data_IF_706487743045
#
_entry.id   IF_706487743045
#
_cell.length_a   1.000
_cell.length_b   1.000
_cell.length_c   1.000
_cell.angle_alpha   90.00
_cell.angle_beta   90.00
_cell.angle_gamma   90.00
#
_symmetry.space_group_name_H-M   'P 1'
#
loop_
_entity.id
_entity.type
_entity.pdbx_description
1 polymer ?
#
# COMPACT_ATOMS: atom_id res chain seq x y z
N UNK A 1 18.56 5.29 -34.80
CA UNK A 1 19.68 4.03 -34.32
C UNK A 1 19.02 2.63 -35.07
N UNK A 2 19.47 1.56 -35.71
CA UNK A 2 19.01 0.75 -35.92
C UNK A 2 19.60 -0.31 -34.86
N UNK A 3 18.33 -1.03 -34.27
CA UNK A 3 18.61 -2.21 -33.08
C UNK A 3 19.55 -3.71 -33.56
N UNK A 4 20.16 -4.10 -33.65
CA UNK A 4 21.15 -5.12 -33.43
C UNK A 4 20.78 -6.06 -32.43
N UNK A 5 21.09 -7.16 -33.37
CA UNK A 5 20.86 -8.76 -32.23
C UNK A 5 21.57 -8.74 -31.28
N UNK A 6 21.40 -8.44 -30.09
CA UNK A 6 22.39 -8.58 -28.81
C UNK A 6 22.17 -7.11 -27.98
N UNK A 7 21.27 -5.92 -28.40
CA UNK A 7 21.16 -4.85 -27.92
C UNK A 7 20.15 -4.99 -26.93
N UNK A 8 20.19 -4.36 -25.43
CA UNK A 8 19.34 -4.12 -24.66
C UNK A 8 18.33 -3.40 -24.98
N UNK A 9 17.20 -4.00 -24.72
CA UNK A 9 15.96 -3.14 -25.72
C UNK A 9 14.88 -3.39 -24.91
N UNK A 10 13.78 -2.06 -24.58
CA UNK A 10 12.72 -1.96 -23.59
C UNK A 10 11.60 -1.92 -24.42
N UNK A 11 10.38 -2.05 -23.89
CA UNK A 11 9.00 -1.41 -24.70
C UNK A 11 8.87 0.15 -24.76
N UNK A 12 8.60 0.77 -25.35
CA UNK A 12 8.26 2.13 -25.72
C UNK A 12 7.25 2.22 -24.07
N UNK A 13 6.33 1.68 -24.25
CA UNK A 13 5.04 1.69 -23.31
C UNK A 13 5.36 1.09 -21.80
N UNK A 14 6.05 0.01 -21.85
CA UNK A 14 5.85 -0.56 -20.64
C UNK A 14 7.72 -0.39 -19.94
N UNK A 15 8.55 0.61 -19.79
CA UNK A 15 10.08 0.74 -19.76
C UNK A 15 10.59 -0.46 -18.44
N UNK A 16 10.34 -1.28 -18.23
CA UNK A 16 10.16 -1.92 -17.08
C UNK A 16 10.56 -3.61 -17.34
N UNK A 17 9.97 -3.46 -18.94
CA UNK A 17 9.89 -4.40 -19.41
C UNK A 17 10.93 -4.74 -20.44
N UNK A 18 11.91 -4.81 -20.05
CA UNK A 18 13.25 -4.79 -20.79
C UNK A 18 13.79 -6.38 -21.20
N UNK A 19 14.75 -6.75 -21.81
CA UNK A 19 15.02 -7.92 -22.51
C UNK A 19 16.20 -7.21 -23.62
N UNK A 20 16.90 -8.47 -24.47
CA UNK A 20 18.00 -8.65 -24.91
C UNK A 20 17.32 -9.17 -26.39
N UNK A 21 17.88 -8.32 -27.35
CA UNK A 21 17.21 -8.10 -28.86
C UNK A 21 17.58 -9.46 -29.51
N UNK A 22 16.50 -10.75 -30.00
CA UNK A 22 17.28 -11.53 -30.47
C UNK A 22 17.56 -11.51 -32.02
N UNK A 23 18.08 -12.79 -33.24
CA UNK A 23 18.66 -12.34 -34.59
C UNK A 23 16.75 -12.90 -34.92
N UNK A 24 16.29 -13.56 -34.71
CA UNK A 24 14.56 -13.91 -35.03
C UNK A 24 13.96 -12.77 -35.24
N UNK A 25 13.81 -12.60 -36.44
CA UNK A 25 12.59 -11.44 -37.18
C UNK A 25 11.87 -12.10 -38.38
N UNK A 26 10.19 -11.56 -38.58
CA UNK A 26 9.71 -11.82 -39.36
C UNK A 26 8.72 -10.80 -40.07
N UNK A 27 8.46 -10.28 -41.27
CA UNK A 27 7.36 -9.42 -41.44
C UNK A 27 5.97 -10.43 -41.45
N UNK A 28 5.44 -9.38 -40.77
CA UNK A 28 3.57 -9.87 -40.83
C UNK A 28 2.59 -8.35 -41.05
N UNK A 29 2.20 -8.86 -42.02
CA UNK A 29 1.08 -7.77 -42.21
C UNK A 29 1.85 -6.09 -42.40
N UNK A 30 3.64 -6.10 -42.73
CA UNK A 30 3.98 -4.91 -43.48
C UNK A 30 4.39 -4.37 -41.68
N UNK A 31 4.44 -4.99 -41.12
CA UNK A 31 4.92 -4.89 -39.71
C UNK A 31 6.29 -5.95 -39.28
N UNK A 32 7.34 -5.30 -39.02
CA UNK A 32 8.91 -6.11 -38.97
C UNK A 32 8.54 -6.69 -37.03
N UNK A 33 8.31 -7.91 -37.42
CA UNK A 33 8.13 -8.27 -35.68
C UNK A 33 9.68 -8.90 -35.67
N UNK A 34 10.35 -8.36 -34.01
CA UNK A 34 11.55 -9.36 -33.48
C UNK A 34 11.40 -9.95 -31.98
N UNK A 35 11.83 -10.86 -32.27
CA UNK A 35 12.07 -11.65 -31.18
C UNK A 35 12.62 -10.70 -29.77
N UNK A 36 12.26 -10.96 -28.70
CA UNK A 36 12.44 -10.22 -27.76
C UNK A 36 13.28 -11.23 -26.16
N UNK A 37 14.18 -11.51 -26.17
CA UNK A 37 14.30 -12.53 -24.28
C UNK A 37 14.23 -11.44 -23.48
N UNK A 38 13.19 -11.65 -22.74
CA UNK A 38 13.08 -10.59 -21.41
C UNK A 38 13.73 -11.03 -20.19
N UNK A 39 14.31 -10.02 -19.29
CA UNK A 39 15.29 -10.68 -18.06
C UNK A 39 14.34 -11.62 -17.02
N UNK A 40 12.80 -11.97 -17.37
CA UNK A 40 12.26 -13.10 -16.74
C UNK A 40 12.42 -14.33 -17.59
N UNK A 41 12.99 -14.37 -18.59
CA UNK A 41 13.27 -15.77 -19.51
C UNK A 41 12.26 -15.91 -20.41
N UNK A 42 11.09 -15.10 -20.58
CA UNK A 42 10.17 -15.33 -21.28
C UNK A 42 10.54 -14.68 -22.80
N UNK A 43 10.30 -15.29 -23.94
CA UNK A 43 10.41 -14.68 -25.36
C UNK A 43 9.35 -14.04 -25.47
N UNK A 44 9.51 -13.52 -26.21
CA UNK A 44 8.11 -12.97 -27.09
C UNK A 44 8.48 -12.40 -28.65
N UNK A 45 7.04 -12.22 -29.33
CA UNK A 45 7.26 -11.67 -30.51
C UNK A 45 6.63 -10.16 -30.85
N UNK A 46 7.13 -9.35 -31.15
CA UNK A 46 7.07 -7.75 -30.85
C UNK A 46 7.29 -6.97 -32.12
N UNK A 47 6.54 -6.04 -32.77
CA UNK A 47 6.67 -4.92 -33.26
C UNK A 47 7.72 -4.30 -32.80
N UNK A 48 8.89 -4.18 -33.87
CA UNK A 48 10.28 -3.49 -33.92
C UNK A 48 9.80 -1.86 -33.57
N UNK A 49 8.78 -1.26 -33.84
CA UNK A 49 8.14 -0.27 -33.75
C UNK A 49 8.09 0.25 -32.15
N UNK A 50 7.66 -1.06 -31.16
CA UNK A 50 7.11 -0.78 -29.68
C UNK A 50 8.72 -0.88 -29.13
N UNK A 51 9.63 -1.11 -29.48
CA UNK A 51 11.14 -1.01 -29.13
C UNK A 51 11.53 0.09 -29.00
N UNK A 52 12.46 -0.08 -28.08
CA UNK A 52 13.63 1.43 -27.95
C UNK A 52 15.00 1.01 -26.83
N UNK A 53 16.37 0.84 -27.71
CA UNK A 53 17.12 1.16 -27.14
C UNK A 53 17.27 1.09 -25.09
N UNK A 54 17.43 0.82 -24.32
CA UNK A 54 18.10 1.09 -23.07
C UNK A 54 19.00 2.19 -23.28
N UNK A 55 19.49 3.50 -22.70
CA UNK A 55 20.31 4.19 -22.74
C UNK A 55 21.35 3.34 -21.67
N UNK A 56 22.44 3.59 -22.35
CA UNK A 56 23.91 3.20 -21.58
C UNK A 56 24.32 3.89 -20.20
N UNK A 57 24.48 5.04 -20.33
CA UNK A 57 24.20 6.02 -19.18
C UNK A 57 23.23 5.96 -17.90
N UNK A 58 22.50 5.29 -17.89
CA UNK A 58 20.96 5.15 -17.59
C UNK A 58 19.79 6.34 -17.81
N UNK A 59 19.02 6.04 -17.05
CA UNK A 59 17.52 7.01 -17.00
C UNK A 59 17.37 7.58 -15.99
N UNK A 60 17.42 8.85 -15.96
CA UNK A 60 16.79 9.18 -14.76
C UNK A 60 15.16 8.94 -14.35
N UNK A 61 14.79 8.86 -12.96
CA UNK A 61 13.46 8.52 -13.03
C UNK A 61 12.77 10.20 -13.48
N UNK A 62 13.53 11.65 -13.03
CA UNK A 62 12.97 13.06 -13.53
C UNK A 62 12.46 12.86 -15.61
N UNK A 63 13.58 12.20 -15.90
CA UNK A 63 13.66 12.36 -17.16
C UNK A 63 12.85 10.82 -17.75
N UNK A 64 12.48 9.95 -17.51
CA UNK A 64 11.55 9.29 -17.48
C UNK A 64 9.85 9.69 -17.38
N UNK A 65 9.76 10.59 -16.28
CA UNK A 65 8.80 11.34 -16.26
C UNK A 65 8.30 12.13 -17.07
N UNK A 66 8.91 13.42 -17.39
CA UNK A 66 9.47 14.67 -18.70
C UNK A 66 8.94 13.61 -19.61
N UNK A 67 9.36 12.40 -20.45
CA UNK A 67 9.35 12.05 -21.45
C UNK A 67 7.92 11.27 -21.39
N UNK A 68 7.05 10.82 -20.38
CA UNK A 68 5.80 10.73 -20.14
C UNK A 68 6.18 8.94 -20.31
N UNK A 69 7.21 8.55 -20.10
CA UNK A 69 7.63 7.08 -20.13
C UNK A 69 6.79 6.09 -18.46
N UNK A 70 5.72 5.88 -18.56
CA UNK A 70 5.01 5.38 -17.36
C UNK A 70 5.03 3.86 -17.01
N UNK A 71 5.24 3.45 -16.01
CA UNK A 71 4.98 1.72 -15.86
C UNK A 71 3.45 1.77 -15.70
N UNK A 72 3.92 0.57 -16.27
CA UNK A 72 2.18 -0.08 -15.89
C UNK A 72 1.58 -0.60 -14.99
N UNK A 73 0.11 0.11 -14.45
CA UNK A 73 -0.73 -0.35 -13.34
C UNK A 73 -0.34 -1.59 -12.78
N UNK A 74 -0.29 -2.91 -13.81
CA UNK A 74 0.34 -3.79 -12.63
C UNK A 74 1.21 -4.03 -12.13
N UNK A 75 2.61 -3.36 -12.50
CA UNK A 75 3.60 -3.52 -12.17
C UNK A 75 3.65 -2.44 -11.10
N UNK A 76 3.11 -1.15 -10.87
CA UNK A 76 2.59 -0.51 -10.05
C UNK A 76 1.98 -1.07 -8.46
N UNK A 77 0.65 -1.72 -8.98
CA UNK A 77 0.38 -2.53 -7.93
C UNK A 77 1.03 -3.39 -7.20
N UNK A 78 1.78 -4.24 -8.05
CA UNK A 78 2.94 -5.48 -7.59
C UNK A 78 4.01 -4.64 -6.77
N UNK A 79 4.49 -3.93 -7.05
CA UNK A 79 5.34 -2.92 -6.14
C UNK A 79 4.56 -2.59 -4.67
N UNK A 80 3.84 -1.41 -4.82
CA UNK A 80 3.26 -1.15 -4.08
C UNK A 80 2.80 -2.77 -3.05
N UNK A 81 2.20 -3.56 -3.49
CA UNK A 81 1.76 -4.83 -2.59
C UNK A 81 3.12 -5.51 -2.12
N UNK A 82 4.72 -5.70 -2.85
CA UNK A 82 5.75 -5.56 -2.54
C UNK A 82 6.14 -4.99 -1.35
N UNK A 83 6.13 -4.11 -1.13
CA UNK A 83 6.40 -3.20 -0.18
C UNK A 83 5.39 -3.27 1.32
N UNK A 84 4.45 -3.22 0.88
CA UNK A 84 3.53 -3.82 2.04
C UNK A 84 4.37 -5.35 2.46
N UNK A 85 3.93 -5.98 1.86
CA UNK A 85 4.58 -7.23 2.26
C UNK A 85 5.83 -7.29 3.00
N UNK A 86 6.84 -6.76 2.45
CA UNK A 86 8.38 -6.60 2.91
C UNK A 86 8.80 -5.83 3.93
N UNK A 87 7.99 -5.30 4.63
CA UNK A 87 8.10 -5.04 5.92
C UNK A 87 9.06 -3.67 6.23
N UNK A 88 8.99 -2.94 5.38
CA UNK A 88 9.78 -1.18 5.25
C UNK A 88 8.53 -0.65 6.06
N UNK A 89 7.98 -0.68 7.03
CA UNK A 89 6.97 -0.34 7.79
C UNK A 89 6.49 0.96 7.58
N UNK A 90 7.33 1.92 8.05
CA UNK A 90 7.14 3.21 8.25
C UNK A 90 6.15 4.12 7.15
N UNK A 91 6.07 3.17 5.93
CA UNK A 91 5.38 4.29 4.94
C UNK A 91 3.81 4.09 4.86
N UNK A 92 3.47 2.87 5.24
CA UNK A 92 2.04 1.98 5.09
C UNK A 92 1.36 1.80 6.04
N UNK A 93 0.15 2.80 5.76
CA UNK A 93 -0.94 2.94 7.26
C UNK A 93 -1.72 1.35 6.77
N UNK A 94 -1.85 0.56 7.67
CA UNK A 94 -2.53 -0.91 7.68
C UNK A 94 -4.27 -0.73 7.69
N UNK A 95 -4.14 0.21 8.63
CA UNK A 95 -5.61 0.99 9.05
C UNK A 95 -6.71 1.31 7.52
N UNK A 96 -5.63 1.29 6.52
CA UNK A 96 -6.37 2.30 5.33
C UNK A 96 -7.10 1.12 4.52
N UNK A 97 -8.67 1.22 4.34
CA UNK A 97 -9.06 0.32 3.96
C UNK A 97 -9.51 -1.00 4.34
N UNK A 98 -9.23 -1.37 5.67
CA UNK A 98 -9.18 -2.40 6.30
C UNK A 98 -10.56 -2.72 7.21
N UNK A 99 -11.38 -1.44 7.22
CA UNK A 99 -12.23 -0.87 8.09
C UNK A 99 -13.37 -0.49 7.26
N UNK A 100 -14.95 -0.87 7.75
CA UNK A 100 -16.22 -0.29 6.96
C UNK A 100 -16.37 1.09 7.37
N UNK A 101 -15.41 1.84 6.95
CA UNK A 101 -15.36 3.42 7.39
C UNK A 101 -15.59 4.12 6.38
N UNK A 102 -15.99 5.13 5.52
CA UNK A 102 -15.70 6.05 4.52
C UNK A 102 -14.24 7.23 4.86
N UNK A 103 -13.71 6.67 3.82
CA UNK A 103 -12.08 7.10 3.61
C UNK A 103 -11.77 9.08 3.64
N UNK A 104 -11.43 9.40 5.14
CA UNK A 104 -11.12 10.81 4.88
C UNK A 104 -9.99 10.96 5.37
N UNK A 105 -9.06 11.66 4.41
CA UNK A 105 -7.49 11.64 4.62
C UNK A 105 -7.43 12.34 5.71
N UNK A 106 -7.92 13.55 6.75
CA UNK A 106 -7.68 13.64 7.84
C UNK A 106 -7.71 12.98 8.96
N UNK A 107 -8.16 11.76 8.85
CA UNK A 107 -8.47 10.91 9.94
C UNK A 107 -7.03 10.00 10.05
N UNK A 108 -6.28 10.38 9.31
CA UNK A 108 -5.31 9.34 8.90
C UNK A 108 -4.38 9.83 9.70
N UNK A 109 -4.16 11.68 9.83
CA UNK A 109 -3.17 11.98 10.61
C UNK A 109 -2.87 11.92 12.46
N UNK A 110 -4.24 11.16 12.78
CA UNK A 110 -3.33 11.02 14.35
C UNK A 110 -2.73 9.65 14.09
N UNK A 111 -3.01 8.68 13.13
CA UNK A 111 -2.53 7.74 12.96
C UNK A 111 -0.86 7.54 12.48
N UNK A 112 -0.59 8.16 11.24
CA UNK A 112 0.83 8.86 11.63
C UNK A 112 1.11 9.43 12.89
N UNK A 113 0.95 10.00 13.28
CA UNK A 113 1.50 10.96 14.31
C UNK A 113 1.77 10.15 15.75
N UNK A 114 0.81 8.84 15.96
CA UNK A 114 1.11 7.96 16.53
C UNK A 114 2.44 7.07 16.74
N UNK A 115 2.70 6.98 15.27
CA UNK A 115 3.00 5.72 14.94
C UNK A 115 4.76 6.86 15.21
N UNK A 116 4.73 8.44 15.16
CA UNK A 116 6.19 8.76 14.66
C UNK A 116 6.19 9.06 16.79
N UNK A 117 5.15 8.56 17.68
CA UNK A 117 5.54 9.16 18.86
C UNK A 117 6.50 8.49 19.59
N UNK A 118 7.22 9.01 19.72
CA UNK A 118 7.93 8.24 21.52
C UNK A 118 7.73 7.65 22.18
N UNK A 119 6.68 8.34 22.65
CA UNK A 119 5.55 7.90 24.04
C UNK A 119 4.88 7.00 23.93
N UNK A 120 4.40 6.46 22.60
CA UNK A 120 2.93 5.66 22.16
C UNK A 120 1.85 5.67 22.44
N UNK A 121 1.81 7.88 22.81
CA UNK A 121 0.72 8.37 23.43
C UNK A 121 0.73 9.72 22.19
N UNK A 122 -1.24 9.90 22.35
CA UNK A 122 -1.10 11.08 21.47
C UNK A 122 -2.55 11.37 22.29
N UNK A 123 -2.76 12.85 22.22
CA UNK A 123 -3.83 13.76 21.93
C UNK A 123 -4.51 13.66 20.88
N UNK A 124 -5.64 13.60 20.61
CA UNK A 124 -7.00 14.10 19.75
C UNK A 124 -7.59 15.07 20.24
N UNK A 125 -7.50 16.33 19.23
CA UNK A 125 -8.20 17.43 19.95
C UNK A 125 -8.67 18.63 18.97
N UNK A 126 -9.25 17.99 17.54
CA UNK A 126 -10.30 18.45 16.57
C UNK A 126 -11.68 19.21 16.76
N UNK A 127 -12.04 19.35 16.08
CA UNK A 127 -13.48 19.77 16.25
C UNK A 127 -14.51 18.28 16.77
N UNK A 128 -15.74 19.14 17.43
CA UNK A 128 -16.65 17.88 17.93
C UNK A 128 -17.23 17.52 16.28
N UNK A 129 -17.61 16.66 16.00
CA UNK A 129 -18.25 15.79 14.96
C UNK A 129 -17.03 15.25 14.03
N UNK A 130 -15.79 15.53 13.95
CA UNK A 130 -15.09 15.20 13.38
C UNK A 130 -14.68 13.37 12.96
N UNK A 131 -14.84 12.71 13.82
CA UNK A 131 -14.97 11.57 13.38
C UNK A 131 -13.74 10.72 14.93
N UNK A 132 -13.58 11.43 15.95
CA UNK A 132 -12.51 10.85 16.64
C UNK A 132 -12.71 9.60 17.36
N UNK A 133 -14.10 9.12 17.18
CA UNK A 133 -14.25 7.23 17.45
C UNK A 133 -13.48 6.75 16.57
N UNK A 134 -14.25 7.11 14.87
CA UNK A 134 -13.28 6.78 13.73
C UNK A 134 -11.59 6.54 13.73
N UNK A 135 -11.35 7.84 14.23
CA UNK A 135 -9.88 7.79 14.68
C UNK A 135 -9.22 7.23 15.55
N UNK A 136 -9.30 6.90 16.87
CA UNK A 136 -9.41 5.70 17.58
C UNK A 136 -9.46 4.54 17.14
N UNK A 137 -10.29 4.14 16.57
CA UNK A 137 -10.80 2.58 15.76
C UNK A 137 -9.51 2.08 15.01
N UNK A 138 -9.12 3.37 13.62
CA UNK A 138 -7.71 3.18 12.63
C UNK A 138 -6.83 3.41 13.16
N UNK A 139 -6.65 4.26 14.57
CA UNK A 139 -5.36 3.79 16.08
C UNK A 139 -5.02 2.34 16.09
N UNK A 140 -6.65 1.73 16.64
CA UNK A 140 -6.57 0.26 17.24
C UNK A 140 -6.07 -0.46 16.10
N UNK A 141 -6.74 -0.47 14.91
CA UNK A 141 -6.27 -1.38 13.86
C UNK A 141 -5.27 -1.50 13.40
N UNK A 142 -4.56 -0.14 13.34
CA UNK A 142 -3.15 0.02 13.33
C UNK A 142 -2.03 -0.65 14.02
N UNK A 143 -2.58 -0.41 15.72
CA UNK A 143 -1.56 -0.99 16.25
C UNK A 143 -1.71 -2.34 16.42
N UNK A 144 -2.81 -3.09 16.27
CA UNK A 144 -3.31 -4.74 16.29
C UNK A 144 -2.12 -5.25 15.49
N UNK A 145 -2.33 -4.27 13.86
CA UNK A 145 -1.81 -5.20 12.73
C UNK A 145 0.12 -5.08 12.99
N UNK A 146 0.15 -3.82 13.48
CA UNK A 146 2.21 -3.76 13.91
C UNK A 146 2.56 -4.22 15.21
N UNK A 147 1.66 -4.12 15.98
CA UNK A 147 2.17 -4.94 17.57
C UNK A 147 1.71 -5.82 18.09
N UNK A 148 1.06 -6.55 17.40
CA UNK A 148 -0.03 -7.77 17.50
C UNK A 148 -1.12 -7.30 19.36
N UNK A 149 -1.35 -6.47 19.08
CA UNK A 149 -2.27 -6.05 20.21
C UNK A 149 -3.41 -6.50 20.15
N UNK A 150 -3.99 -7.31 21.52
CA UNK A 150 -4.85 -8.29 21.46
C UNK A 150 -6.09 -7.36 22.58
N UNK A 151 -5.65 -6.77 22.98
CA UNK A 151 -6.44 -6.10 24.17
C UNK A 151 -6.56 -4.71 24.15
N UNK A 152 -8.02 -4.02 23.74
CA UNK A 152 -8.45 -2.76 23.79
C UNK A 152 -8.98 -2.08 25.21
N UNK A 153 -8.92 -0.89 25.69
CA UNK A 153 -9.71 -0.69 26.64
C UNK A 153 -9.68 0.24 26.41
N UNK A 154 -11.13 1.16 26.81
CA UNK A 154 -12.28 2.28 25.99
C UNK A 154 -12.37 2.80 27.42
N UNK A 155 -11.92 4.13 27.92
CA UNK A 155 -12.61 4.60 29.22
C UNK A 155 -13.09 5.48 28.71
N UNK A 156 -14.78 5.89 28.87
CA UNK A 156 -15.32 7.05 28.61
C UNK A 156 -16.89 7.29 29.81
N UNK A 157 -17.22 8.42 29.57
CA UNK A 157 -18.89 8.57 30.32
C UNK A 157 -19.98 7.63 29.92
N UNK A 158 -20.85 7.58 30.67
CA UNK A 158 -21.46 6.63 30.59
C UNK A 158 -22.23 6.48 29.17
N UNK A 159 -22.45 7.75 28.71
CA UNK A 159 -23.53 8.06 27.25
C UNK A 159 -23.07 7.77 26.41
N UNK A 160 -21.60 7.58 26.45
CA UNK A 160 -21.02 7.26 25.14
C UNK A 160 -20.80 5.66 24.98
N UNK A 161 -20.82 4.90 25.87
CA UNK A 161 -20.49 3.74 25.91
C UNK A 161 -21.03 2.56 25.02
N UNK A 162 -22.42 2.96 24.68
CA UNK A 162 -23.38 2.42 23.65
C UNK A 162 -22.74 2.59 22.47
N UNK A 163 -22.50 3.23 21.91
CA UNK A 163 -21.93 4.58 20.94
C UNK A 163 -20.73 3.98 20.63
N UNK A 164 -19.60 4.01 21.48
CA UNK A 164 -18.58 3.15 21.26
C UNK A 164 -18.33 1.49 20.86
N UNK A 165 -19.09 1.45 21.75
CA UNK A 165 -19.90 -0.25 21.57
C UNK A 165 -20.14 -0.93 19.90
N UNK A 166 -21.32 -0.06 19.07
CA UNK A 166 -21.72 -0.23 18.06
C UNK A 166 -21.02 0.31 17.15
N UNK A 167 -19.88 1.07 17.39
CA UNK A 167 -18.89 1.71 16.26
C UNK A 167 -17.72 0.75 16.31
N UNK A 168 -16.99 0.26 17.16
CA UNK A 168 -16.08 -0.59 16.97
C UNK A 168 -16.19 -2.22 17.09
N UNK A 169 -17.78 -2.22 17.05
CA UNK A 169 -18.04 -3.44 16.50
C UNK A 169 -18.94 -4.26 14.86
N UNK A 170 -19.57 -2.98 14.68
CA UNK A 170 -19.70 -2.46 13.06
C UNK A 170 -18.85 -2.56 12.04
N UNK A 171 -17.48 -1.16 12.71
CA UNK A 171 -16.83 -0.66 11.92
C UNK A 171 -15.64 -1.24 11.92
N UNK A 172 -15.46 -1.41 12.63
CA UNK A 172 -13.41 -2.51 13.12
C UNK A 172 -14.18 -4.35 13.59
N UNK A 173 -15.02 -4.37 13.59
CA UNK A 173 -15.15 -5.95 13.81
C UNK A 173 -14.26 -6.08 15.50
N UNK A 174 -14.24 -5.43 15.89
CA UNK A 174 -14.26 -5.79 17.75
C UNK A 174 -15.06 -6.12 18.28
N UNK A 175 -15.21 -7.20 18.74
CA UNK A 175 -15.99 -7.49 20.02
C UNK A 175 -15.97 -6.86 21.41
N UNK A 176 -16.76 -5.66 22.23
CA UNK A 176 -16.83 -5.58 23.34
C UNK A 176 -17.72 -5.49 24.13
N UNK A 177 -17.14 -5.66 25.29
CA UNK A 177 -17.76 -6.22 26.35
C UNK A 177 -17.79 -4.73 27.23
N UNK A 178 -19.17 -4.35 27.63
CA UNK A 178 -19.36 -3.17 28.65
C UNK A 178 -18.99 -3.26 29.94
N UNK A 179 -18.13 -2.86 30.70
CA UNK A 179 -17.66 -2.89 31.99
C UNK A 179 -17.51 -1.82 33.03
N UNK A 180 -18.22 -2.17 34.30
CA UNK A 180 -18.09 -0.95 35.44
C UNK A 180 -17.04 -1.65 36.12
N UNK A 181 -16.12 -0.66 36.72
CA UNK A 181 -14.94 -1.16 37.87
C UNK A 181 -15.05 -2.23 38.19
N UNK A 182 -15.94 -2.98 39.05
CA UNK A 182 -15.95 -3.78 39.36
C UNK A 182 -15.93 -5.03 38.91
N UNK A 183 -16.89 -5.10 37.58
CA UNK A 183 -16.66 -6.50 36.43
C UNK A 183 -15.06 -6.59 35.61
N UNK A 184 -14.57 -4.94 35.46
CA UNK A 184 -13.42 -4.48 34.80
C UNK A 184 -12.31 -5.46 35.67
N UNK A 185 -12.06 -5.02 36.85
CA UNK A 185 -10.92 -5.63 38.14
C UNK A 185 -11.46 -7.28 38.08
N UNK A 186 -12.48 -7.73 37.52
CA UNK A 186 -12.79 -8.95 37.83
C UNK A 186 -12.03 -9.80 36.64
N UNK A 187 -11.92 -9.09 35.53
CA UNK A 187 -11.32 -9.65 34.26
C UNK A 187 -10.18 -9.66 34.07
N UNK A 188 -9.57 -8.30 34.62
CA UNK A 188 -8.34 -8.09 34.72
C UNK A 188 -7.54 -9.16 35.40
N UNK A 189 -8.09 -9.26 36.93
CA UNK A 189 -7.56 -10.75 37.36
C UNK A 189 -7.46 -11.95 37.00
N UNK A 190 -8.51 -12.16 35.60
CA UNK A 190 -8.44 -13.86 35.34
C UNK A 190 -7.64 -13.78 34.76
N UNK A 191 -6.51 -12.89 33.59
CA UNK A 191 -6.00 -12.67 32.93
C UNK A 191 -5.02 -12.55 32.33
N UNK A 192 -4.41 -12.56 34.12
CA UNK A 192 -3.09 -13.44 34.67
C UNK A 192 -2.79 -14.79 34.69
#
# INVERSE_FOLDING_TARGET
>A
MQLEPGDLVRLKRDPVRAGVLQDAEKNIAGQRMVTVRFSDGQMSWLPYSALEHVPENGESCYDRFVNGKFVSPDWLRRTLTRLRVSGRLSEVVYSMEATETDFYPHQFKPVIKLMESPTDSLLIADEVGLGKTIEAGLIWTELRARHDCNRLLVACPKTLCEKWQLELGSKFGVDVQLANASTLLKTLRRSK
#
